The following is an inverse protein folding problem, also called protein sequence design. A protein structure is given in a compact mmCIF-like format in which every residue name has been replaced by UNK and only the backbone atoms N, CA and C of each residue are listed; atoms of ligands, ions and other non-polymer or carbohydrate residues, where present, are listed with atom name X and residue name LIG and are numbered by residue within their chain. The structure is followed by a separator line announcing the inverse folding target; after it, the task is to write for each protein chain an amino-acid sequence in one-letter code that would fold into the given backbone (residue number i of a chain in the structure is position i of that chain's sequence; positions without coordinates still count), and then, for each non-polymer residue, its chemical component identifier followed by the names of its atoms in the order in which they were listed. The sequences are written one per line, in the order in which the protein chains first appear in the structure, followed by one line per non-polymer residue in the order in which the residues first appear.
data_IF_895325320325
#
_entry.id   IF_895325320325
#
_cell.length_a   1.000
_cell.length_b   1.000
_cell.length_c   1.000
_cell.angle_alpha   90.00
_cell.angle_beta   90.00
_cell.angle_gamma   90.00
#
_symmetry.space_group_name_H-M   'P 1'
#
loop_
_entity.id
_entity.type
_entity.pdbx_description
1 polymer ?
#
# COMPACT_ATOMS: atom_id res chain seq x y z
N UNK A 1 23.28 15.42 -0.95
CA UNK A 1 22.69 14.41 -1.88
C UNK A 1 21.22 14.05 -1.62
N UNK A 2 20.24 14.69 -1.61
CA UNK A 2 18.65 14.33 -1.09
C UNK A 2 18.51 13.33 -2.40
N UNK A 3 18.34 12.38 -2.20
CA UNK A 3 17.40 11.25 -3.52
C UNK A 3 16.40 10.89 -3.80
N UNK A 4 15.69 12.23 -4.16
CA UNK A 4 14.20 12.37 -4.55
C UNK A 4 13.79 10.95 -5.11
N UNK A 5 13.09 10.28 -4.56
CA UNK A 5 12.47 8.77 -4.72
C UNK A 5 10.70 8.99 -5.65
N UNK A 6 10.95 10.35 -5.81
CA UNK A 6 9.58 11.20 -6.50
C UNK A 6 9.32 9.75 -7.90
N UNK A 7 8.04 9.25 -7.87
CA UNK A 7 7.48 8.19 -9.00
C UNK A 7 7.66 6.70 -8.91
N UNK A 8 8.36 6.48 -7.85
CA UNK A 8 8.95 5.07 -8.22
C UNK A 8 7.77 4.46 -6.48
N UNK A 9 7.17 3.11 -7.41
CA UNK A 9 6.25 2.76 -5.76
C UNK A 9 7.27 1.83 -4.78
N UNK A 10 6.83 2.10 -3.35
CA UNK A 10 7.75 1.68 -2.52
C UNK A 10 7.13 -0.31 -2.33
N UNK A 11 8.22 -0.81 -1.81
CA UNK A 11 7.95 -2.57 -1.45
C UNK A 11 7.79 -2.13 0.03
N UNK A 12 6.44 -2.09 0.30
CA UNK A 12 6.32 -3.22 1.91
C UNK A 12 5.67 -4.07 2.46
N UNK A 13 6.56 -3.95 3.62
CA UNK A 13 6.02 -5.66 4.31
C UNK A 13 4.99 -5.35 5.24
N UNK A 14 3.44 -6.14 5.00
CA UNK A 14 2.66 -5.80 5.69
C UNK A 14 2.62 -5.76 7.37
N UNK A 15 2.38 -5.86 8.41
CA UNK A 15 1.90 -6.33 9.54
C UNK A 15 0.51 -5.12 10.27
N UNK A 16 -0.02 -6.20 11.21
CA UNK A 16 -0.66 -6.00 12.12
C UNK A 16 -1.07 -4.46 12.34
N UNK A 17 -0.10 -3.54 13.37
CA UNK A 17 -0.05 -2.47 13.25
C UNK A 17 0.79 -1.25 12.54
N UNK A 18 1.34 -1.39 11.01
CA UNK A 18 2.35 -1.09 10.57
C UNK A 18 2.74 -2.03 9.32
N UNK A 19 4.26 -1.09 8.58
CA UNK A 19 4.53 -1.70 7.30
C UNK A 19 5.85 -1.28 7.79
N UNK A 20 6.90 -2.39 7.12
CA UNK A 20 8.19 -2.27 6.93
C UNK A 20 8.54 -1.67 5.51
N UNK A 21 9.20 -0.64 5.27
CA UNK A 21 9.69 -0.37 4.12
C UNK A 21 10.96 -1.93 3.46
N UNK A 22 11.00 -2.06 2.39
CA UNK A 22 11.56 -3.11 1.60
C UNK A 22 12.28 -2.42 1.02
N UNK A 23 11.92 -1.69 -0.03
CA UNK A 23 12.35 -0.28 -1.00
C UNK A 23 11.72 0.78 -0.81
N UNK A 24 12.46 1.63 -0.99
CA UNK A 24 12.23 3.08 -0.82
C UNK A 24 11.64 3.72 -2.13
N UNK A 25 9.90 4.29 -1.93
CA UNK A 25 9.66 5.04 -2.63
C UNK A 25 8.16 6.18 -2.19
N UNK A 26 7.49 6.68 -2.59
CA UNK A 26 6.37 7.57 -2.38
C UNK A 26 5.10 7.85 -2.63
N UNK A 27 5.00 6.17 -3.18
CA UNK A 27 3.20 5.23 -2.96
C UNK A 27 3.35 4.13 -3.11
N UNK A 28 2.49 3.30 -3.00
CA UNK A 28 2.06 2.01 -2.93
C UNK A 28 1.09 2.03 -4.56
N UNK A 29 0.77 0.67 -4.70
CA UNK A 29 -0.24 0.89 -6.05
C UNK A 29 -1.32 -0.50 -5.41
N UNK A 30 -2.22 0.28 -5.00
CA UNK A 30 -3.79 -0.43 -5.07
C UNK A 30 -3.47 -2.10 -5.44
N UNK A 31 -3.99 -2.73 -4.87
CA UNK A 31 -4.39 -4.42 -5.36
C UNK A 31 -5.39 -4.73 -5.81
N UNK A 32 -6.10 -3.96 -6.32
CA UNK A 32 -7.48 -4.25 -6.60
C UNK A 32 -7.82 -2.95 -7.80
N UNK A 33 -7.51 -1.67 -8.07
CA UNK A 33 -8.05 -0.59 -8.83
C UNK A 33 -6.81 -0.26 -9.68
N UNK A 34 -5.21 -0.38 -9.14
CA UNK A 34 -4.22 -0.42 -9.86
C UNK A 34 -3.33 1.68 -9.32
N UNK A 35 -4.69 1.57 -8.45
CA UNK A 35 -4.17 3.59 -7.79
C UNK A 35 -3.16 3.78 -7.45
N UNK A 36 -2.80 4.71 -7.49
CA UNK A 36 -1.32 5.15 -6.68
C UNK A 36 -2.01 5.57 -5.19
N UNK A 37 -1.44 5.16 -4.14
CA UNK A 37 -1.54 5.59 -2.60
C UNK A 37 -0.34 6.17 -1.81
N UNK A 38 -0.25 7.38 -1.77
CA UNK A 38 1.00 7.99 -1.35
C UNK A 38 1.20 7.51 0.20
N UNK A 39 2.49 6.95 0.65
CA UNK A 39 2.25 6.59 2.08
C UNK A 39 2.20 7.32 3.04
N UNK A 40 2.08 8.01 3.05
CA UNK A 40 1.46 8.83 4.41
C UNK A 40 -0.40 9.13 4.05
N UNK A 41 -1.15 8.23 3.11
CA UNK A 41 -2.32 8.33 2.75
C UNK A 41 -2.81 6.73 2.99
N UNK A 42 -1.44 5.79 3.19
CA UNK A 42 -1.92 4.47 3.22
C UNK A 42 -2.43 4.32 4.67
N UNK A 43 -4.08 3.75 4.70
CA UNK A 43 -4.28 3.69 6.03
C UNK A 43 -5.25 2.30 5.55
N UNK A 44 -5.58 1.74 4.92
CA UNK A 44 -5.75 0.30 4.48
C UNK A 44 -5.14 -0.75 3.83
N UNK A 45 -4.92 -1.92 4.34
CA UNK A 45 -4.09 -3.20 3.44
C UNK A 45 -4.45 -4.22 4.47
N UNK A 46 -3.87 -5.64 3.80
CA UNK A 46 -4.33 -6.54 4.17
C UNK A 46 -2.51 -7.60 4.48
N UNK A 47 -2.86 -7.95 5.71
CA UNK A 47 -1.44 -8.30 6.28
C UNK A 47 -0.93 -10.17 5.81
N UNK A 48 -2.87 -11.01 5.78
CA UNK A 48 -1.89 -12.20 5.72
C UNK A 48 -2.23 -11.91 3.29
N UNK A 49 -2.66 -10.97 2.65
CA UNK A 49 -2.60 -11.21 0.90
C UNK A 49 -1.05 -10.32 1.10
N UNK A 50 -0.86 -8.83 2.12
CA UNK A 50 0.18 -8.32 1.28
C UNK A 50 -0.07 -7.32 0.37
N UNK A 51 -1.51 -6.64 0.38
CA UNK A 51 -1.45 -6.18 -0.31
C UNK A 51 -2.03 -4.78 0.07
N UNK A 52 -2.20 -3.62 -0.62
CA UNK A 52 -2.56 -2.12 0.27
C UNK A 52 -4.01 -2.05 -1.16
N UNK A 53 -4.79 -0.72 -0.22
CA UNK A 53 -5.97 -0.53 -0.60
C UNK A 53 -6.42 0.90 -0.59
N UNK A 54 -6.67 1.84 -1.71
CA UNK A 54 -7.19 2.71 -1.53
C UNK A 54 -8.10 3.49 -1.09
N UNK A 55 -8.99 2.48 -0.74
CA UNK A 55 -10.11 3.00 0.48
C UNK A 55 -10.51 1.91 1.60
N UNK A 56 -11.42 2.42 2.39
CA UNK A 56 -11.74 1.04 3.05
C UNK A 56 -13.05 0.02 2.61
N UNK A 57 -13.99 0.89 1.34
CA UNK A 57 -14.88 0.32 0.83
C UNK A 57 -14.27 -0.69 -0.22
N UNK A 58 -12.74 -0.13 -0.64
CA UNK A 58 -11.92 -1.26 -1.63
C UNK A 58 -11.30 -2.50 -0.61
N UNK A 59 -10.71 -2.42 0.45
CA UNK A 59 -10.40 -3.20 1.54
C UNK A 59 -11.50 -4.40 1.87
N UNK A 60 -12.83 -3.73 2.20
CA UNK A 60 -13.71 -4.46 2.16
C UNK A 60 -14.45 -5.70 0.80
N UNK A 61 -14.20 -4.86 0.12
CA UNK A 61 -14.91 -5.91 -0.80
C UNK A 61 -13.45 -6.73 -1.47
N UNK A 62 -12.03 -6.28 -1.72
CA UNK A 62 -11.04 -7.89 -1.39
C UNK A 62 -11.35 -8.55 -0.72
N UNK A 63 -11.72 -8.10 0.77
CA UNK A 63 -12.26 -9.23 1.68
C UNK A 63 -13.39 -10.06 1.52
N UNK A 64 -14.58 -9.39 0.66
CA UNK A 64 -15.83 -10.27 0.30
C UNK A 64 -15.94 -11.34 -0.48
N UNK A 65 -14.93 -10.67 -1.96
CA UNK A 65 -14.85 -11.32 -3.29
C UNK A 65 -13.81 -12.89 -2.77
N UNK A 66 -13.93 -12.92 -1.63
CA UNK A 66 -13.05 -14.51 -1.37
C UNK A 66 -13.73 -14.80 -0.10
#
# INVERSE_FOLDING_TARGET
MLMSHSGRPAKLHYMANGFRVLASGDHVVCAVTGDKIPLDHLRYWSVARQEPYASAEISVRAELDR
#
